data_IF_005713869004
#
_entry.id   IF_005713869004
#
_cell.length_a   1.000
_cell.length_b   1.000
_cell.length_c   1.000
_cell.angle_alpha   90.00
_cell.angle_beta   90.00
_cell.angle_gamma   90.00
#
_symmetry.space_group_name_H-M   'P 1'
#
loop_
_entity.id
_entity.type
_entity.pdbx_description
1 polymer ?
#
# COMPACT_ATOMS: atom_id res chain seq x y z
N UNK A 1 13.10 14.96 34.06
CA UNK A 1 12.49 15.07 32.84
C UNK A 1 12.01 13.75 32.57
N UNK A 2 11.02 12.60 32.80
CA UNK A 2 11.10 11.34 32.23
C UNK A 2 10.30 11.81 30.93
N UNK A 3 10.83 11.14 29.61
CA UNK A 3 10.38 11.20 28.41
C UNK A 3 9.64 10.13 28.49
N UNK A 4 8.60 9.60 28.55
CA UNK A 4 7.56 8.72 28.21
C UNK A 4 7.92 7.64 27.43
N UNK A 5 8.96 6.81 27.17
CA UNK A 5 8.98 6.03 26.42
C UNK A 5 7.66 5.27 25.85
N UNK A 6 7.32 5.99 24.39
CA UNK A 6 6.03 5.64 23.95
C UNK A 6 6.65 4.02 22.93
N UNK A 7 6.24 3.16 23.05
CA UNK A 7 6.80 1.79 21.94
C UNK A 7 6.08 2.06 21.17
N UNK A 8 5.65 3.30 20.42
CA UNK A 8 4.55 3.28 19.34
C UNK A 8 6.19 3.45 18.07
N UNK A 9 5.95 2.86 16.92
CA UNK A 9 6.63 3.36 16.33
C UNK A 9 5.94 4.49 15.16
N UNK A 10 7.21 4.98 14.78
CA UNK A 10 6.40 6.17 13.68
C UNK A 10 7.36 6.04 12.27
N UNK A 11 6.38 6.58 11.46
CA UNK A 11 6.47 6.29 10.34
C UNK A 11 6.81 7.87 9.52
N UNK A 12 7.95 8.34 8.44
CA UNK A 12 8.19 9.44 8.00
C UNK A 12 7.28 9.01 6.48
N UNK A 13 6.42 10.30 5.65
CA UNK A 13 5.70 9.77 4.75
C UNK A 13 6.58 10.39 3.60
N UNK A 14 7.43 9.72 2.51
CA UNK A 14 7.67 10.11 1.67
C UNK A 14 6.96 10.87 0.23
N UNK A 15 6.69 12.19 -0.05
CA UNK A 15 6.10 12.73 -0.91
C UNK A 15 6.91 13.22 -2.10
N UNK A 16 6.00 13.49 -3.11
CA UNK A 16 6.85 14.18 -4.42
C UNK A 16 5.55 13.90 -5.82
N UNK A 17 4.84 13.44 -5.42
CA UNK A 17 3.77 13.29 -6.33
C UNK A 17 4.62 12.11 -7.72
N UNK A 18 4.33 12.03 -8.53
CA UNK A 18 5.12 11.86 -9.99
C UNK A 18 6.43 12.10 -10.56
N UNK A 19 6.87 13.06 -9.80
CA UNK A 19 8.23 13.59 -9.49
C UNK A 19 9.75 12.72 -8.93
N UNK A 20 10.09 12.45 -9.61
CA UNK A 20 11.58 11.94 -8.95
C UNK A 20 12.23 12.59 -8.55
N UNK A 21 12.59 13.84 -9.07
CA UNK A 21 13.40 15.13 -8.12
C UNK A 21 12.90 15.34 -6.50
N UNK A 22 11.47 15.77 -6.75
CA UNK A 22 11.19 15.47 -5.59
C UNK A 22 10.84 14.52 -4.18
N UNK A 23 10.82 13.45 -4.67
CA UNK A 23 10.30 12.57 -4.25
C UNK A 23 11.70 12.05 -3.57
N UNK A 24 13.38 12.43 -3.90
CA UNK A 24 14.79 12.50 -3.91
C UNK A 24 14.94 13.54 -2.79
N UNK A 25 14.42 14.52 -2.83
CA UNK A 25 14.33 15.32 -1.88
C UNK A 25 13.45 15.00 -0.22
N UNK A 26 12.64 14.44 -0.65
CA UNK A 26 11.67 13.68 0.67
C UNK A 26 11.85 12.45 1.17
N UNK A 27 12.89 11.75 0.03
CA UNK A 27 13.61 11.16 1.08
C UNK A 27 14.78 10.60 1.82
N UNK A 28 15.55 11.66 1.49
CA UNK A 28 17.00 12.43 1.92
C UNK A 28 16.38 12.91 3.07
N UNK A 29 15.39 13.67 3.39
CA UNK A 29 15.22 14.39 4.31
C UNK A 29 14.29 13.81 5.32
N UNK A 30 14.22 12.69 4.90
CA UNK A 30 13.26 11.90 6.38
C UNK A 30 14.05 10.70 6.54
N UNK A 31 14.93 9.89 5.68
CA UNK A 31 16.32 9.64 5.97
C UNK A 31 17.07 10.26 6.92
N UNK A 32 17.51 11.29 6.71
CA UNK A 32 18.27 12.29 7.42
C UNK A 32 17.86 12.55 9.04
N UNK A 33 16.30 12.58 9.36
CA UNK A 33 16.02 12.24 10.31
C UNK A 33 15.79 11.21 11.22
N UNK A 34 15.41 9.91 10.78
CA UNK A 34 15.58 8.74 11.04
C UNK A 34 14.14 8.34 11.52
N UNK A 35 13.63 7.74 11.09
CA UNK A 35 12.31 7.17 11.58
C UNK A 35 12.22 5.73 11.37
N UNK A 36 10.91 5.03 12.45
CA UNK A 36 10.62 3.69 12.14
C UNK A 36 10.53 2.76 11.09
N UNK A 37 10.34 3.29 9.87
CA UNK A 37 9.63 2.88 8.78
C UNK A 37 9.36 4.41 7.71
N UNK A 38 8.88 3.68 6.72
CA UNK A 38 8.98 4.62 5.54
C UNK A 38 7.45 4.28 4.74
N UNK A 39 6.75 5.47 4.53
CA UNK A 39 5.54 5.02 3.74
C UNK A 39 6.00 5.82 2.76
N UNK A 40 5.59 5.57 1.62
CA UNK A 40 5.28 6.14 0.06
C UNK A 40 3.97 6.68 0.21
N UNK A 41 3.86 7.83 0.12
CA UNK A 41 2.16 8.29 0.05
C UNK A 41 2.34 8.98 -1.34
N UNK A 42 0.75 9.14 -1.81
CA UNK A 42 0.47 10.16 -3.23
C UNK A 42 0.73 9.53 -4.26
N UNK A 43 0.58 8.02 -4.39
CA UNK A 43 0.96 7.01 -5.81
C UNK A 43 -0.49 6.25 -6.01
N UNK A 44 -1.49 6.81 -5.22
CA UNK A 44 -2.74 6.09 -5.78
C UNK A 44 -3.70 7.02 -5.69
N UNK A 45 -3.92 8.40 -6.52
CA UNK A 45 -4.52 9.17 -6.44
C UNK A 45 -5.31 9.37 -7.85
N UNK A 46 -4.85 8.20 -8.78
CA UNK A 46 -5.56 8.55 -10.33
C UNK A 46 -4.39 8.46 -11.41
N UNK A 47 -2.99 8.34 -11.06
CA UNK A 47 -2.04 8.23 -11.89
C UNK A 47 -1.95 6.92 -12.93
N UNK A 48 -1.34 6.41 -13.68
CA UNK A 48 -1.06 5.81 -14.38
C UNK A 48 0.09 4.44 -13.56
N UNK A 49 -0.26 3.07 -14.10
CA UNK A 49 0.46 2.08 -13.07
C UNK A 49 1.97 2.40 -13.83
N UNK A 50 2.28 2.52 -14.42
CA UNK A 50 3.90 2.59 -15.26
C UNK A 50 4.44 4.19 -14.30
N UNK A 51 3.57 5.00 -13.82
CA UNK A 51 4.13 5.94 -12.75
C UNK A 51 4.61 5.71 -11.90
N UNK A 52 3.36 4.94 -10.78
CA UNK A 52 3.98 3.96 -9.62
C UNK A 52 4.84 2.99 -9.94
N UNK A 53 4.97 2.43 -10.26
CA UNK A 53 6.28 1.16 -10.67
C UNK A 53 7.08 2.01 -10.65
N UNK A 54 7.42 3.13 -11.65
CA UNK A 54 8.42 3.84 -11.78
C UNK A 54 9.13 4.58 -10.97
N UNK A 55 7.98 5.20 -10.26
CA UNK A 55 8.47 6.15 -8.77
C UNK A 55 8.73 4.56 -7.46
N UNK A 56 7.81 3.59 -7.68
CA UNK A 56 8.52 2.63 -6.78
C UNK A 56 9.58 2.04 -6.93
N UNK A 57 10.19 1.69 -8.07
CA UNK A 57 11.43 1.68 -8.84
C UNK A 57 12.70 2.40 -8.41
N UNK A 58 12.80 3.92 -8.14
CA UNK A 58 13.44 4.84 -8.11
C UNK A 58 13.21 4.96 -6.76
N UNK A 59 11.84 5.17 -5.50
CA UNK A 59 12.17 5.59 -4.18
C UNK A 59 12.65 4.28 -3.42
N UNK A 60 12.24 3.05 -3.64
CA UNK A 60 12.22 1.54 -2.68
C UNK A 60 14.09 1.88 -2.14
N UNK A 61 14.87 1.19 -3.18
CA UNK A 61 15.98 1.51 -3.24
C UNK A 61 17.24 2.59 -2.27
N UNK A 62 16.27 4.05 -2.21
CA UNK A 62 17.11 4.84 -1.07
C UNK A 62 16.94 4.60 0.00
N UNK A 63 15.62 4.12 0.55
CA UNK A 63 15.30 3.74 1.87
C UNK A 63 15.98 2.57 2.44
N UNK A 64 16.45 2.74 3.68
CA UNK A 64 17.33 1.68 4.39
C UNK A 64 16.81 0.03 4.39
N UNK A 65 17.41 -0.31 4.45
CA UNK A 65 17.02 -1.87 3.79
C UNK A 65 16.87 -2.44 5.45
N UNK A 66 16.82 -2.19 6.67
CA UNK A 66 16.40 -2.31 8.08
C UNK A 66 15.06 -2.07 8.48
N UNK A 67 14.56 -1.15 7.16
CA UNK A 67 13.36 -0.14 7.93
C UNK A 67 12.06 -0.43 6.74
N UNK A 68 10.77 -1.15 7.47
CA UNK A 68 10.04 -1.14 6.43
C UNK A 68 9.60 -0.45 5.48
N UNK A 69 9.15 -0.65 4.13
CA UNK A 69 8.55 0.02 3.30
C UNK A 69 6.82 0.09 3.22
N UNK A 70 6.21 0.47 3.86
CA UNK A 70 4.96 1.14 3.45
C UNK A 70 3.87 1.60 2.24
N UNK A 71 3.23 0.74 1.25
CA UNK A 71 2.67 1.50 0.01
C UNK A 71 1.13 2.19 0.57
N UNK A 72 0.58 3.07 0.83
CA UNK A 72 -0.32 3.85 1.18
C UNK A 72 -1.33 3.53 0.29
N UNK A 73 -2.73 3.25 0.34
CA UNK A 73 -3.84 3.23 -0.30
C UNK A 73 -3.68 2.39 -1.64
N UNK A 74 -3.10 1.27 -1.68
CA UNK A 74 -2.95 0.31 -2.54
C UNK A 74 -3.37 -0.91 -2.37
N UNK A 75 -4.42 -1.81 -3.30
CA UNK A 75 -4.91 -2.99 -2.50
C UNK A 75 -5.44 -3.70 -3.62
N UNK A 76 -5.23 -3.81 -5.03
CA UNK A 76 -5.44 -4.97 -6.23
C UNK A 76 -4.14 -6.10 -6.05
N UNK A 77 -4.97 -6.95 -5.95
CA UNK A 77 -4.03 -8.35 -5.97
C UNK A 77 -2.84 -8.00 -7.17
N UNK A 78 -2.60 -7.73 -8.19
CA UNK A 78 -1.95 -7.33 -9.15
C UNK A 78 -1.03 -6.24 -8.40
N UNK A 79 -1.51 -4.74 -7.86
CA UNK A 79 -0.63 -4.05 -7.43
C UNK A 79 0.58 -4.25 -6.17
N UNK A 80 0.03 -5.32 -5.65
CA UNK A 80 0.32 -5.74 -4.19
C UNK A 80 1.32 -6.82 -4.84
N UNK A 81 1.10 -7.54 -5.96
CA UNK A 81 2.35 -8.36 -5.98
C UNK A 81 3.63 -7.50 -6.94
N UNK A 82 3.28 -6.56 -7.81
CA UNK A 82 4.09 -5.30 -8.21
C UNK A 82 5.09 -4.88 -7.05
N UNK A 83 3.91 -4.17 -5.98
CA UNK A 83 5.14 -3.57 -5.00
C UNK A 83 5.80 -4.83 -4.45
N UNK A 84 5.27 -5.77 -3.87
CA UNK A 84 6.31 -6.40 -3.54
C UNK A 84 7.77 -6.65 -4.05
N UNK A 85 7.76 -6.72 -5.52
CA UNK A 85 8.71 -6.90 -6.13
C UNK A 85 9.62 -5.92 -5.99
N UNK A 86 9.15 -4.54 -5.83
CA UNK A 86 9.95 -3.02 -5.41
C UNK A 86 10.35 -3.17 -4.63
N UNK A 87 9.84 -3.84 -3.12
CA UNK A 87 10.69 -4.16 -1.73
C UNK A 87 9.76 -2.99 -1.04
N UNK A 88 8.36 -3.52 -1.32
CA UNK A 88 7.37 -2.75 -0.28
C UNK A 88 6.81 -4.08 0.24
N UNK A 89 6.52 -3.98 1.90
CA UNK A 89 6.33 -4.41 3.04
C UNK A 89 5.29 -4.47 3.36
N UNK A 90 4.29 -3.65 2.79
CA UNK A 90 3.21 -3.46 3.50
C UNK A 90 1.72 -1.97 3.03
N UNK A 91 1.03 -2.94 3.24
CA UNK A 91 -0.08 -2.12 2.07
C UNK A 91 -1.28 -1.93 3.14
N UNK A 92 -2.22 -0.91 2.57
CA UNK A 92 -3.63 -1.01 3.18
C UNK A 92 -4.23 -0.38 1.57
N UNK A 93 -5.75 -0.76 2.14
CA UNK A 93 -6.66 -0.05 1.04
C UNK A 93 -8.55 -0.35 1.64
N UNK A 94 -9.16 0.30 1.53
CA UNK A 94 -10.38 0.27 1.66
C UNK A 94 -11.01 -0.40 1.02
N UNK A 95 -10.32 -0.54 -0.29
CA UNK A 95 -10.92 -1.94 -1.72
C UNK A 95 -12.16 -3.16 -0.91
N UNK A 96 -11.21 -3.80 0.00
CA UNK A 96 -11.93 -5.06 0.37
C UNK A 96 -13.28 -4.59 0.90
N UNK A 97 -13.13 -3.72 1.79
CA UNK A 97 -14.40 -3.13 2.64
C UNK A 97 -15.50 -2.69 1.66
N UNK A 98 -15.27 -1.66 0.97
CA UNK A 98 -15.50 -0.93 0.10
C UNK A 98 -16.58 -1.72 -0.87
N UNK A 99 -15.85 -3.17 -1.32
CA UNK A 99 -16.14 -3.95 -2.36
C UNK A 99 -17.59 -4.79 -1.26
N UNK A 100 -16.66 -5.55 -0.32
CA UNK A 100 -18.09 -6.31 0.47
C UNK A 100 -18.98 -5.13 0.74
N UNK A 101 -19.21 -4.10 0.93
CA UNK A 101 -20.56 -2.75 1.01
C UNK A 101 -20.94 -2.90 -0.50
N UNK A 102 -20.83 -3.44 -1.52
CA UNK A 102 -21.15 -2.92 -2.50
C UNK A 102 -21.50 -4.22 -3.32
N UNK A 103 -21.61 -5.37 -2.69
CA UNK A 103 -21.30 -6.51 -3.03
C UNK A 103 -20.52 -7.63 -3.96
N UNK A 104 -19.12 -7.15 -4.10
CA UNK A 104 -18.15 -7.33 -5.04
C UNK A 104 -17.14 -8.25 -3.97
N UNK A 105 -16.89 -9.77 -4.50
CA UNK A 105 -16.05 -10.10 -3.41
C UNK A 105 -14.90 -10.97 -4.23
N UNK A 106 -13.84 -10.42 -3.87
CA UNK A 106 -12.41 -10.74 -4.69
C UNK A 106 -12.35 -12.13 -4.58
N UNK A 107 -12.23 -13.03 -5.56
CA UNK A 107 -11.72 -14.50 -5.29
C UNK A 107 -10.48 -15.08 -6.32
N UNK A 108 -9.99 -15.79 -6.52
CA UNK A 108 -8.90 -16.35 -6.96
C UNK A 108 -8.93 -16.11 -8.75
N UNK A 109 -9.97 -16.19 -8.97
CA UNK A 109 -10.85 -16.37 -10.19
C UNK A 109 -11.03 -15.28 -10.75
N UNK A 110 -11.23 -13.71 -10.23
CA UNK A 110 -11.90 -12.53 -10.26
C UNK A 110 -12.84 -12.16 -9.12
N UNK A 111 -13.83 -10.82 -9.83
CA UNK A 111 -14.33 -10.45 -8.74
C UNK A 111 -15.90 -10.79 -8.92
N UNK A 112 -16.50 -11.80 -7.67
CA UNK A 112 -17.91 -12.18 -7.61
C UNK A 112 -18.92 -10.94 -7.54
N UNK A 113 -19.75 -10.87 -7.98
CA UNK A 113 -20.88 -9.88 -7.66
C UNK A 113 -21.80 -10.37 -7.29
N UNK A 114 -22.28 -10.50 -6.08
CA UNK A 114 -23.35 -11.08 -4.84
C UNK A 114 -24.28 -10.15 -4.71
N UNK A 115 -24.80 -9.45 -5.98
CA UNK A 115 -25.90 -9.06 -6.40
C UNK A 115 -26.51 -9.76 -7.80
N UNK A 116 -26.41 -10.38 -7.99
CA UNK A 116 -26.96 -11.06 -8.78
C UNK A 116 -28.09 -12.07 -7.92
N UNK A 117 -29.12 -12.24 -8.16
CA UNK A 117 -30.27 -12.97 -7.46
C UNK A 117 -30.23 -14.46 -7.23
N UNK A 118 -29.39 -14.77 -8.05
CA UNK A 118 -28.44 -16.56 -7.96
C UNK A 118 -28.16 -17.09 -7.07
N UNK A 119 -27.75 -16.41 -5.74
CA UNK A 119 -27.42 -16.84 -4.60
C UNK A 119 -27.76 -16.98 -3.49
N UNK A 120 -29.07 -16.83 -3.97
CA UNK A 120 -30.03 -16.93 -2.11
C UNK A 120 -30.38 -18.36 -1.89
N UNK A 121 -29.51 -18.94 -2.44
CA UNK A 121 -29.68 -20.81 -1.97
C UNK A 121 -28.32 -21.24 -1.92
N UNK A 122 -27.58 -21.49 -1.12
CA UNK A 122 -25.83 -22.04 -1.52
C UNK A 122 -25.34 -21.96 -0.47
N UNK A 123 -25.60 -22.77 0.95
CA UNK A 123 -24.10 -22.95 1.70
C UNK A 123 -22.97 -23.09 0.89
N UNK A 124 -21.86 -22.45 1.15
CA UNK A 124 -20.76 -22.81 1.16
C UNK A 124 -19.81 -22.51 2.79
N UNK A 125 -19.32 -23.67 3.15
CA UNK A 125 -18.05 -23.31 4.14
C UNK A 125 -16.83 -22.55 4.09
N UNK A 126 -16.83 -21.65 4.62
CA UNK A 126 -15.37 -21.15 4.18
C UNK A 126 -14.43 -22.17 4.91
N UNK A 127 -13.39 -22.47 4.39
CA UNK A 127 -12.15 -22.99 4.31
C UNK A 127 -11.12 -21.97 5.21
N UNK A 128 -10.77 -22.67 5.88
CA UNK A 128 -9.34 -21.90 7.08
C UNK A 128 -8.42 -21.76 6.36
#
# INVERSE_FOLDING_TARGET
MTVSETKNALFGIIQGSVYEDLRDISVKGLVDIGFDGYAVGGLAVGEPKADMHRILEHVCPQIPADKPRYLMGVGKPEDLVEGVRRGIDMFDCVMPTRNARNGHLFVTDGVVKIRNAKYKSGYWPTRS
#
